data_IF_812383754294
#
_entry.id   IF_812383754294
#
_cell.length_a   1.000
_cell.length_b   1.000
_cell.length_c   1.000
_cell.angle_alpha   90.00
_cell.angle_beta   90.00
_cell.angle_gamma   90.00
#
_symmetry.space_group_name_H-M   'P 1'
#
loop_
_entity.id
_entity.type
_entity.pdbx_description
1 polymer ?
#
# COMPACT_ATOMS: atom_id res chain seq x y z
N UNK A 1 -14.85 6.18 13.42
CA UNK A 1 -13.72 6.58 12.60
C UNK A 1 -12.25 6.23 12.40
N UNK A 2 -11.60 6.43 11.96
CA UNK A 2 -10.43 6.07 11.31
C UNK A 2 -9.77 7.77 10.53
N UNK A 3 -9.44 8.88 11.43
CA UNK A 3 -9.26 9.62 10.72
C UNK A 3 -8.01 9.25 9.45
N UNK A 4 -8.04 9.72 8.28
CA UNK A 4 -7.13 9.58 7.08
C UNK A 4 -6.12 10.40 7.40
N UNK A 5 -5.18 9.31 8.33
CA UNK A 5 -3.53 10.57 8.50
C UNK A 5 -2.83 10.25 7.08
N UNK A 6 -2.66 11.52 6.47
CA UNK A 6 -2.28 11.81 5.16
C UNK A 6 -0.77 11.19 5.33
N UNK A 7 -0.17 10.30 4.76
CA UNK A 7 0.80 9.53 4.63
C UNK A 7 2.10 10.70 3.70
N UNK A 8 1.28 11.87 3.41
CA UNK A 8 2.23 12.66 1.75
C UNK A 8 3.11 13.35 3.12
N UNK A 9 3.19 13.75 3.92
CA UNK A 9 4.03 14.36 4.36
C UNK A 9 5.61 13.39 4.64
N UNK A 10 6.36 13.64 3.75
CA UNK A 10 7.89 13.15 3.83
C UNK A 10 8.13 13.64 5.39
N UNK A 11 8.53 13.55 6.26
CA UNK A 11 8.67 13.90 7.52
C UNK A 11 9.56 13.10 8.14
N UNK A 12 10.85 12.62 8.13
CA UNK A 12 12.12 12.69 8.76
C UNK A 12 13.03 12.82 8.01
N UNK A 13 13.52 14.35 7.58
CA UNK A 13 14.83 14.45 6.81
C UNK A 13 15.75 14.00 7.71
N UNK A 14 16.82 13.24 7.20
CA UNK A 14 18.12 13.19 7.61
C UNK A 14 19.28 14.49 7.66
N UNK A 15 18.48 15.41 6.99
CA UNK A 15 18.95 16.87 7.15
C UNK A 15 18.43 17.94 8.28
N UNK A 16 17.57 17.23 9.47
CA UNK A 16 17.01 17.78 11.01
C UNK A 16 19.05 18.44 11.01
N UNK A 17 18.76 18.96 11.99
CA UNK A 17 20.00 19.63 12.72
C UNK A 17 20.16 18.30 14.05
N UNK A 18 21.11 18.28 14.29
CA UNK A 18 21.35 17.34 15.66
C UNK A 18 21.01 15.77 14.88
N UNK A 19 20.70 15.67 13.93
CA UNK A 19 19.81 14.00 13.57
C UNK A 19 21.05 13.07 13.44
N UNK A 20 22.47 13.62 13.20
CA UNK A 20 23.77 12.47 13.66
C UNK A 20 23.64 12.12 15.11
N UNK A 21 22.75 12.95 15.84
CA UNK A 21 23.37 12.87 17.44
C UNK A 21 22.00 12.37 17.93
N UNK A 22 21.19 11.45 17.32
CA UNK A 22 20.11 10.73 17.66
C UNK A 22 20.47 9.58 17.80
N UNK A 23 19.85 8.60 18.99
CA UNK A 23 20.16 7.50 19.31
C UNK A 23 19.87 6.83 18.27
N UNK A 24 20.82 5.61 18.20
CA UNK A 24 20.55 4.64 16.88
C UNK A 24 19.09 3.76 17.06
N UNK A 25 18.44 3.35 18.21
CA UNK A 25 17.45 3.03 18.44
C UNK A 25 16.37 3.84 18.02
N UNK A 26 16.85 4.96 18.21
CA UNK A 26 15.21 6.05 17.53
C UNK A 26 14.98 5.92 16.25
N UNK A 27 16.49 6.24 15.39
CA UNK A 27 17.03 6.45 14.17
C UNK A 27 16.39 4.78 13.56
N UNK A 28 16.46 3.65 14.18
CA UNK A 28 16.16 2.11 13.69
C UNK A 28 14.38 2.54 14.04
N UNK A 29 13.42 2.76 14.45
CA UNK A 29 12.37 2.70 14.57
C UNK A 29 12.13 4.02 14.07
N UNK A 30 12.16 5.12 13.08
CA UNK A 30 12.10 6.19 12.38
C UNK A 30 12.23 4.95 10.84
N UNK A 31 13.27 4.37 10.85
CA UNK A 31 13.54 3.71 9.65
C UNK A 31 12.70 2.49 9.24
N UNK A 32 11.87 2.01 10.38
CA UNK A 32 10.94 0.95 10.23
C UNK A 32 9.70 2.02 9.90
N UNK A 33 9.21 2.60 10.80
CA UNK A 33 8.29 3.60 10.32
C UNK A 33 8.12 3.85 9.10
N UNK A 34 9.03 4.41 8.47
CA UNK A 34 9.11 4.32 7.17
C UNK A 34 9.13 3.45 5.85
N UNK A 35 9.46 2.89 5.98
CA UNK A 35 8.88 1.81 5.25
C UNK A 35 7.51 0.93 5.63
N UNK A 36 6.82 1.06 7.02
CA UNK A 36 5.85 0.47 6.70
C UNK A 36 4.82 1.59 6.04
N UNK A 37 5.23 2.97 6.27
CA UNK A 37 4.05 4.27 5.93
C UNK A 37 4.14 3.39 4.01
N UNK A 38 5.54 3.59 3.43
CA UNK A 38 5.88 2.93 2.09
C UNK A 38 4.86 1.70 1.33
N UNK A 39 4.73 0.53 2.58
CA UNK A 39 4.41 -0.37 1.96
C UNK A 39 2.61 -0.06 2.39
N UNK A 40 2.15 0.54 3.13
CA UNK A 40 1.04 0.82 3.19
C UNK A 40 0.62 1.48 2.16
N UNK A 41 1.23 3.03 2.21
CA UNK A 41 1.01 3.79 0.53
C UNK A 41 0.42 2.90 -0.83
N UNK A 42 1.60 1.72 -0.91
CA UNK A 42 1.32 1.01 -1.95
C UNK A 42 0.42 -0.03 -1.77
N UNK A 43 -0.63 -0.43 -0.77
CA UNK A 43 -1.09 -1.41 -0.18
C UNK A 43 -2.69 -0.36 -0.58
N UNK A 44 -2.67 0.64 -0.61
CA UNK A 44 -3.75 1.96 -0.45
C UNK A 44 -4.22 2.03 -2.18
N UNK A 45 -2.71 2.42 -2.64
CA UNK A 45 -2.48 2.45 -4.48
C UNK A 45 -2.97 0.75 -4.77
N UNK A 46 -3.09 -0.05 -4.23
CA UNK A 46 -3.79 -1.20 -4.62
C UNK A 46 -5.44 -1.84 -4.72
N UNK A 47 -5.84 -1.14 -3.36
CA UNK A 47 -6.79 -1.51 -2.91
C UNK A 47 -7.97 -0.16 -3.42
N UNK A 48 -7.23 1.08 -3.39
CA UNK A 48 -8.00 2.45 -3.61
C UNK A 48 -7.81 3.13 -4.92
N UNK A 49 -6.61 2.91 -5.38
CA UNK A 49 -5.74 3.46 -6.85
C UNK A 49 -6.24 3.19 -7.96
N UNK A 50 -7.28 1.33 -7.93
CA UNK A 50 -7.54 1.33 -9.56
C UNK A 50 -8.81 1.87 -9.83
N UNK A 51 -8.75 3.24 -9.47
CA UNK A 51 -9.72 3.91 -9.94
C UNK A 51 -9.19 5.13 -10.40
N UNK A 52 -7.42 5.52 -10.61
CA UNK A 52 -6.76 6.45 -11.29
C UNK A 52 -5.89 6.31 -11.83
N UNK A 53 -5.73 5.03 -12.18
CA UNK A 53 -4.02 4.74 -13.65
C UNK A 53 -4.61 3.85 -14.29
N UNK A 54 -5.68 4.19 -15.21
CA UNK A 54 -6.15 3.26 -16.52
C UNK A 54 -5.11 4.37 -17.30
N UNK A 55 -3.84 4.23 -17.23
CA UNK A 55 -2.76 4.22 -18.46
C UNK A 55 -1.27 3.82 -17.95
N UNK A 56 -1.25 2.45 -18.21
CA UNK A 56 0.34 2.62 -18.37
C UNK A 56 0.87 1.11 -18.32
N UNK A 57 0.89 0.01 -18.99
CA UNK A 57 1.17 -1.05 -19.77
C UNK A 57 0.25 -2.60 -19.13
N UNK A 58 -0.36 -3.28 -19.91
CA UNK A 58 -0.31 -4.62 -19.24
C UNK A 58 0.23 -5.31 -18.48
N UNK A 59 0.70 -5.35 -16.83
CA UNK A 59 0.83 -6.19 -16.25
C UNK A 59 -0.67 -6.96 -16.43
N UNK A 60 -0.61 -7.91 -16.80
CA UNK A 60 -1.64 -9.25 -17.61
C UNK A 60 -1.94 -9.00 -16.09
N UNK A 61 -3.53 -8.77 -15.30
CA UNK A 61 -3.87 -8.56 -14.40
C UNK A 61 -3.62 -10.20 -13.97
N UNK A 62 -3.27 -10.58 -12.80
CA UNK A 62 -2.79 -11.83 -12.56
C UNK A 62 -4.14 -12.54 -11.95
N UNK A 63 -4.38 -13.87 -12.45
CA UNK A 63 -6.10 -14.25 -12.26
C UNK A 63 -6.19 -14.12 -10.40
N UNK A 64 -7.11 -13.47 -10.20
CA UNK A 64 -6.92 -13.20 -8.31
C UNK A 64 -7.49 -15.19 -8.94
N UNK A 65 -6.66 -15.98 -7.81
CA UNK A 65 -7.56 -17.56 -7.53
C UNK A 65 -8.81 -17.48 -6.46
N UNK A 66 -9.23 -16.61 -5.96
CA UNK A 66 -10.38 -16.83 -5.53
C UNK A 66 -11.44 -15.85 -6.15
N UNK A 67 -11.27 -14.69 -6.99
CA UNK A 67 -11.87 -14.48 -7.93
C UNK A 67 -12.60 -15.45 -9.55
N UNK A 68 -11.71 -16.20 -9.66
CA UNK A 68 -11.86 -17.15 -10.25
C UNK A 68 -12.74 -18.48 -9.79
N UNK A 69 -12.59 -18.77 -8.64
CA UNK A 69 -13.26 -19.73 -7.70
C UNK A 69 -14.96 -19.44 -7.91
N UNK A 70 -14.90 -17.88 -7.03
CA UNK A 70 -16.06 -17.30 -7.63
C UNK A 70 -17.08 -17.17 -8.63
N UNK A 71 -16.25 -17.03 -9.65
CA UNK A 71 -16.31 -17.20 -11.12
C UNK A 71 -17.20 -18.46 -11.27
N UNK A 72 -16.36 -19.49 -11.00
CA UNK A 72 -17.04 -21.10 -11.36
C UNK A 72 -18.35 -20.99 -10.17
N UNK A 73 -18.39 -20.67 -9.28
CA UNK A 73 -19.40 -20.88 -8.41
C UNK A 73 -20.63 -20.66 -8.92
N UNK A 74 -20.20 -19.36 -9.22
CA UNK A 74 -21.62 -18.14 -10.26
C UNK A 74 -21.93 -19.14 -11.38
N UNK A 75 -20.69 -19.84 -12.89
CA UNK A 75 -21.39 -20.64 -13.65
C UNK A 75 -22.42 -21.67 -13.27
N UNK A 76 -21.65 -22.38 -12.18
CA UNK A 76 -21.78 -23.49 -11.72
C UNK A 76 -23.65 -23.23 -10.90
N UNK A 77 -23.80 -22.40 -10.54
CA UNK A 77 -24.79 -22.34 -9.68
C UNK A 77 -26.14 -21.22 -10.01
N UNK A 78 -25.50 -20.50 -11.30
CA UNK A 78 -26.45 -19.00 -11.28
C UNK A 78 -27.44 -19.82 -12.44
N UNK A 79 -27.79 -21.37 -12.55
CA UNK A 79 -29.04 -21.63 -13.41
C UNK A 79 -29.67 -22.27 -12.74
N UNK A 80 -30.08 -22.35 -11.63
CA UNK A 80 -31.34 -22.64 -10.94
C UNK A 80 -32.39 -21.57 -10.68
#
# INVERSE_FOLDING_TARGET
EKSKVRLDTASAHDEAAGWAELPSDFLDLVNRSLRLQALVRRMDEEIYGAGAMVDTQPVARRPNPVSDQISLLNTAFARN
#
